data_IF_594123910308
#
_entry.id   IF_594123910308
#
_cell.length_a   1.000
_cell.length_b   1.000
_cell.length_c   1.000
_cell.angle_alpha   90.00
_cell.angle_beta   90.00
_cell.angle_gamma   90.00
#
_symmetry.space_group_name_H-M   'P 1'
#
loop_
_entity.id
_entity.type
_entity.pdbx_description
1 polymer ?
#
# COMPACT_ATOMS: atom_id res chain seq x y z
N UNK A 1 2.00 29.50 8.70
CA UNK A 1 2.82 28.85 8.14
C UNK A 1 1.96 27.39 7.58
N UNK A 2 2.29 26.64 6.82
CA UNK A 2 1.55 25.18 6.13
C UNK A 2 2.11 24.03 7.18
N UNK A 3 1.09 23.34 7.25
CA UNK A 3 1.54 21.99 7.53
C UNK A 3 1.21 20.42 7.09
N UNK A 4 1.64 19.59 7.30
CA UNK A 4 1.18 18.13 6.35
C UNK A 4 0.90 17.41 7.35
N UNK A 5 -0.01 16.68 6.83
CA UNK A 5 -0.89 15.57 7.29
C UNK A 5 -0.45 14.51 6.78
N UNK A 6 0.12 13.39 7.44
CA UNK A 6 0.57 12.23 6.79
C UNK A 6 0.33 10.88 7.67
N UNK A 7 0.37 10.14 7.00
CA UNK A 7 0.04 8.69 7.77
C UNK A 7 1.39 8.05 8.34
N UNK A 8 2.45 8.65 7.89
CA UNK A 8 4.15 8.49 8.00
C UNK A 8 4.82 7.35 7.48
N UNK A 9 4.28 7.67 6.06
CA UNK A 9 4.97 7.21 4.97
C UNK A 9 6.22 7.92 5.03
N UNK A 10 7.58 6.54 4.84
CA UNK A 10 9.32 7.34 5.38
C UNK A 10 9.40 8.32 3.96
N UNK A 11 8.66 7.89 2.95
CA UNK A 11 8.95 9.11 1.66
C UNK A 11 8.53 10.71 2.14
N UNK A 12 6.99 9.99 2.42
CA UNK A 12 6.43 11.55 2.49
C UNK A 12 7.38 12.09 3.84
N UNK A 13 7.48 11.54 4.71
CA UNK A 13 8.28 12.11 5.78
C UNK A 13 9.43 12.72 5.23
N UNK A 14 10.40 12.06 4.77
CA UNK A 14 11.59 12.28 3.93
C UNK A 14 11.55 13.63 3.22
N UNK A 15 10.33 13.97 2.08
CA UNK A 15 9.92 15.29 1.59
C UNK A 15 9.71 16.08 2.61
N UNK A 16 8.76 16.33 3.47
CA UNK A 16 8.46 17.06 4.76
C UNK A 16 9.69 17.55 5.73
N UNK A 17 10.55 16.83 5.53
CA UNK A 17 12.01 17.32 6.43
C UNK A 17 12.45 18.00 5.08
N UNK A 18 12.47 17.34 3.97
CA UNK A 18 13.53 17.78 2.97
C UNK A 18 12.75 19.70 2.40
N UNK A 19 12.26 19.67 2.63
CA UNK A 19 11.35 21.09 2.16
C UNK A 19 10.92 22.10 3.72
N UNK A 20 11.59 20.65 5.15
CA UNK A 20 11.17 22.14 6.24
C UNK A 20 9.41 22.00 6.63
N UNK A 21 8.72 21.31 6.11
CA UNK A 21 7.05 21.67 6.50
C UNK A 21 6.80 20.43 7.68
N UNK A 22 6.46 21.46 8.85
CA UNK A 22 6.24 20.59 9.82
C UNK A 22 5.01 19.46 9.66
N UNK A 23 4.94 17.82 10.51
CA UNK A 23 3.73 17.81 10.43
C UNK A 23 3.06 17.16 11.35
N UNK A 24 1.93 16.66 10.87
CA UNK A 24 0.85 16.22 11.98
C UNK A 24 0.40 14.49 11.14
N UNK A 25 1.41 13.66 12.37
CA UNK A 25 1.66 12.20 11.80
C UNK A 25 0.11 11.56 12.55
N UNK A 26 -0.34 10.88 11.43
CA UNK A 26 -2.09 9.76 11.73
C UNK A 26 -1.61 8.23 11.36
N UNK A 27 -0.90 7.66 12.16
CA UNK A 27 -0.20 6.31 12.30
C UNK A 27 -1.68 5.36 12.03
N UNK A 28 -2.32 5.43 10.48
CA UNK A 28 -2.96 4.29 10.60
C UNK A 28 -2.13 2.76 10.45
N UNK A 29 -1.43 2.94 10.20
CA UNK A 29 -0.34 1.45 10.24
C UNK A 29 0.68 1.40 11.64
N UNK A 30 0.23 0.57 12.80
CA UNK A 30 1.21 0.50 14.04
C UNK A 30 3.03 0.18 13.47
N UNK A 31 3.39 -0.15 12.39
CA UNK A 31 4.43 0.26 12.16
C UNK A 31 5.19 1.36 11.61
N UNK A 32 4.41 1.80 11.26
CA UNK A 32 4.71 3.87 10.40
C UNK A 32 4.76 4.53 11.82
N UNK A 33 4.12 4.14 12.87
CA UNK A 33 4.27 5.15 14.02
C UNK A 33 5.75 5.59 15.08
N UNK A 34 6.45 4.91 14.53
CA UNK A 34 8.24 4.57 14.74
C UNK A 34 8.76 5.74 14.02
N UNK A 35 8.61 5.95 12.80
CA UNK A 35 8.92 6.66 11.74
C UNK A 35 8.31 7.92 12.01
N UNK A 36 7.07 8.60 12.25
CA UNK A 36 6.12 9.86 12.58
C UNK A 36 7.26 10.02 14.28
N UNK A 37 7.59 8.90 14.85
CA UNK A 37 7.79 9.09 16.89
C UNK A 37 9.68 9.73 16.52
N UNK A 38 10.17 9.67 15.35
CA UNK A 38 11.60 9.79 14.97
C UNK A 38 11.32 11.54 14.90
N UNK A 39 10.15 11.66 14.30
CA UNK A 39 10.54 13.11 14.03
C UNK A 39 10.26 14.24 14.74
N UNK A 40 9.01 13.64 15.60
CA UNK A 40 8.34 14.33 16.83
C UNK A 40 9.10 14.42 17.76
N UNK A 41 10.21 13.17 17.99
CA UNK A 41 11.65 13.26 18.97
C UNK A 41 12.01 14.70 18.98
N UNK A 42 12.18 15.21 17.81
CA UNK A 42 12.71 16.58 16.97
C UNK A 42 12.06 17.76 17.52
N UNK A 43 10.76 17.79 17.69
CA UNK A 43 9.62 18.36 17.66
C UNK A 43 9.18 19.37 16.28
N UNK A 44 9.42 18.20 15.26
CA UNK A 44 9.13 18.93 14.16
C UNK A 44 8.14 18.48 13.86
N UNK A 45 6.84 18.10 14.80
CA UNK A 45 5.58 17.78 14.28
C UNK A 45 5.06 17.20 15.51
N UNK A 46 3.74 16.28 15.43
CA UNK A 46 3.06 15.77 16.55
C UNK A 46 2.39 14.55 15.48
N UNK A 47 2.02 13.81 16.79
CA UNK A 47 1.35 12.53 16.71
C UNK A 47 -0.31 12.35 16.91
N UNK A 48 -0.64 12.01 16.37
CA UNK A 48 -2.52 11.58 16.77
C UNK A 48 -2.87 10.80 16.87
N UNK A 49 -3.18 9.92 17.53
CA UNK A 49 -3.87 8.16 17.57
C UNK A 49 -5.29 8.22 16.62
N UNK A 50 -5.10 7.82 15.66
CA UNK A 50 -6.36 7.88 14.74
C UNK A 50 -7.42 7.03 15.72
N UNK A 51 -7.08 6.37 16.29
CA UNK A 51 -8.72 5.58 17.37
C UNK A 51 -8.96 6.61 17.96
N UNK A 52 -8.63 7.56 18.48
CA UNK A 52 -9.37 8.57 19.71
C UNK A 52 -8.95 10.24 18.95
N UNK A 53 -9.71 10.13 18.05
CA UNK A 53 -9.59 11.16 17.07
C UNK A 53 -11.21 12.24 17.89
N UNK A 54 -11.11 13.39 18.52
CA UNK A 54 -12.03 14.30 18.81
C UNK A 54 -11.57 15.60 17.59
N UNK A 55 -12.94 15.99 17.11
CA UNK A 55 -12.64 17.15 16.09
C UNK A 55 -11.81 18.14 16.41
N UNK A 56 -12.13 18.61 18.13
CA UNK A 56 -11.23 19.73 19.15
C UNK A 56 -10.13 19.34 19.18
N UNK A 57 -9.68 18.43 19.26
CA UNK A 57 -8.06 17.81 18.95
C UNK A 57 -7.24 17.83 18.11
N UNK A 58 -8.23 17.64 16.76
CA UNK A 58 -7.58 17.77 15.45
C UNK A 58 -7.27 19.07 14.85
N UNK A 59 -8.34 20.01 15.32
CA UNK A 59 -8.45 21.47 14.57
C UNK A 59 -7.15 22.22 15.76
N UNK A 60 -7.01 21.76 16.83
CA UNK A 60 -6.11 22.71 17.86
C UNK A 60 -4.54 21.67 17.56
N UNK A 61 -4.25 20.59 17.25
CA UNK A 61 -3.14 20.10 17.26
C UNK A 61 -2.27 20.34 15.62
N UNK A 62 -3.23 20.61 14.24
CA UNK A 62 -3.41 21.12 13.02
C UNK A 62 -2.90 22.52 13.69
N UNK A 63 -3.63 23.87 13.70
CA UNK A 63 -3.49 24.59 14.02
C UNK A 63 -2.25 24.91 14.95
N UNK A 64 -1.75 24.41 15.64
CA UNK A 64 -0.67 24.61 16.54
C UNK A 64 0.45 24.22 15.48
N UNK A 65 0.71 23.20 15.05
CA UNK A 65 1.68 23.08 14.41
C UNK A 65 1.87 23.83 13.39
N UNK A 66 0.74 24.44 12.38
CA UNK A 66 0.51 25.52 11.14
C UNK A 66 0.92 27.23 12.06
N UNK A 67 1.17 27.07 12.89
CA UNK A 67 0.93 28.82 13.53
C UNK A 67 2.23 29.04 14.27
N UNK A 68 2.46 27.86 15.38
CA UNK A 68 4.07 27.84 16.12
C UNK A 68 4.96 27.98 15.43
N UNK A 69 6.10 29.01 15.52
CA UNK A 69 7.01 28.23 14.76
C UNK A 69 8.30 27.62 15.67
N UNK A 70 8.12 27.25 16.59
CA UNK A 70 8.57 25.89 17.31
C UNK A 70 8.60 24.76 16.89
N UNK A 71 7.64 24.26 15.92
CA UNK A 71 7.69 23.50 14.78
C UNK A 71 8.24 23.90 13.79
N UNK A 72 8.45 25.08 12.73
CA UNK A 72 9.09 24.93 11.57
C UNK A 72 10.38 25.05 12.08
N UNK A 73 11.19 25.77 13.19
CA UNK A 73 12.60 25.46 13.89
C UNK A 73 13.10 24.88 13.86
N UNK A 74 12.31 23.62 14.36
CA UNK A 74 12.55 22.51 15.08
C UNK A 74 13.21 21.63 13.34
N UNK A 75 11.99 21.79 12.59
CA UNK A 75 11.71 20.83 10.94
C UNK A 75 13.04 21.64 10.28
N UNK A 76 13.01 23.22 10.19
CA UNK A 76 14.08 24.08 9.48
C UNK A 76 15.67 22.58 9.93
N UNK A 77 16.49 22.83 11.45
CA UNK A 77 17.32 22.47 12.15
C UNK A 77 17.53 20.65 11.61
N UNK A 78 16.07 20.24 11.52
CA UNK A 78 16.35 18.59 11.25
C UNK A 78 16.76 18.63 9.61
N UNK A 79 15.67 19.33 9.22
CA UNK A 79 16.28 19.46 7.09
C UNK A 79 17.75 19.91 7.24
N UNK A 80 18.33 20.69 7.85
CA UNK A 80 20.09 20.61 7.86
C UNK A 80 20.39 19.81 8.14
N UNK A 81 20.35 19.48 9.04
CA UNK A 81 21.08 18.03 9.16
C UNK A 81 20.90 16.73 8.56
N UNK A 82 19.76 17.06 7.78
CA UNK A 82 19.77 15.27 6.78
C UNK A 82 19.92 16.47 5.97
N UNK A 83 19.92 16.95 5.07
CA UNK A 83 20.02 17.33 3.67
C UNK A 83 21.55 17.75 3.58
N UNK A 84 22.38 17.12 4.29
CA UNK A 84 24.00 17.56 4.36
C UNK A 84 24.36 16.60 3.84
N UNK A 85 24.42 16.54 2.76
CA UNK A 85 24.85 14.85 2.01
C UNK A 85 26.45 15.03 2.46
N UNK A 86 27.25 13.97 2.94
CA UNK A 86 28.50 13.81 3.57
C UNK A 86 29.43 13.49 1.85
N UNK A 87 28.85 13.29 0.72
CA UNK A 87 29.20 13.82 -0.58
C UNK A 87 29.00 14.80 -1.31
N UNK A 88 29.09 15.38 -2.38
CA UNK A 88 28.32 15.99 -3.50
C UNK A 88 27.52 14.87 -4.43
N UNK A 89 26.82 14.80 -5.42
CA UNK A 89 26.46 14.08 -6.07
C UNK A 89 27.36 13.50 -7.46
N UNK A 90 28.25 14.60 -7.52
CA UNK A 90 29.39 13.88 -8.46
C UNK A 90 29.95 13.20 -7.77
N UNK A 91 30.94 12.98 -6.46
CA UNK A 91 31.43 12.68 -5.84
C UNK A 91 30.79 11.29 -5.35
N UNK A 92 29.16 11.27 -5.17
CA UNK A 92 28.74 9.77 -4.66
C UNK A 92 28.84 8.91 -6.48
N UNK A 93 28.36 9.54 -6.83
CA UNK A 93 28.54 8.81 -8.92
C UNK A 93 29.52 8.66 -8.75
N UNK A 94 30.67 8.72 -8.94
CA UNK A 94 32.29 8.85 -9.00
C UNK A 94 32.66 7.31 -8.32
N UNK A 95 31.93 7.10 -7.09
CA UNK A 95 32.34 6.10 -5.46
C UNK A 95 31.85 4.81 -6.36
N UNK A 96 30.29 5.26 -6.76
CA UNK A 96 29.32 4.53 -7.24
C UNK A 96 29.94 3.37 -8.37
N UNK A 97 30.42 4.09 -9.23
CA UNK A 97 31.14 3.56 -10.59
C UNK A 97 32.30 2.73 -10.23
N UNK A 98 33.54 3.25 -9.48
CA UNK A 98 34.66 3.40 -9.21
C UNK A 98 33.56 1.72 -8.33
N UNK A 99 32.92 1.43 -7.70
CA UNK A 99 32.69 0.07 -6.40
C UNK A 99 32.01 -0.73 -7.76
N UNK A 100 31.51 -0.06 -8.78
CA UNK A 100 30.99 -1.46 -9.84
C UNK A 100 32.24 -1.44 -10.78
N UNK A 101 33.00 -1.24 -11.14
CA UNK A 101 34.06 -1.19 -11.54
C UNK A 101 35.50 -2.31 -10.72
N UNK A 102 35.56 -2.00 -9.68
CA UNK A 102 35.93 -3.31 -8.60
C UNK A 102 35.55 -3.94 -8.06
N UNK A 103 34.32 -4.64 -8.20
CA UNK A 103 33.72 -6.15 -7.78
C UNK A 103 32.92 -6.12 -9.66
N UNK A 104 33.93 -6.13 -10.92
CA UNK A 104 33.60 -6.73 -12.18
C UNK A 104 32.25 -6.50 -12.36
N UNK A 105 31.34 -5.56 -12.22
CA UNK A 105 30.09 -5.01 -12.84
C UNK A 105 28.64 -5.53 -11.61
N UNK A 106 29.62 -5.54 -10.37
CA UNK A 106 28.51 -5.69 -9.27
C UNK A 106 27.40 -6.53 -9.09
N UNK A 107 27.34 -7.73 -9.90
CA UNK A 107 26.23 -8.80 -9.91
C UNK A 107 25.29 -8.45 -8.64
N UNK A 108 25.88 -8.95 -7.42
CA UNK A 108 25.01 -9.32 -6.19
C UNK A 108 24.12 -7.65 -5.77
N UNK A 109 24.95 -6.49 -6.41
CA UNK A 109 23.87 -5.08 -6.44
C UNK A 109 22.91 -5.11 -7.44
N UNK A 110 22.43 -6.37 -8.53
CA UNK A 110 21.56 -6.33 -9.70
C UNK A 110 20.73 -6.99 -9.00
N UNK A 111 19.13 -6.01 -8.71
CA UNK A 111 18.10 -7.00 -8.92
C UNK A 111 17.60 -8.11 -9.41
N UNK A 112 17.51 -9.16 -8.87
CA UNK A 112 17.21 -10.45 -9.44
C UNK A 112 16.11 -10.51 -10.33
N UNK A 113 15.72 -9.60 -11.07
CA UNK A 113 14.45 -9.15 -12.41
C UNK A 113 15.93 -8.81 -13.63
N UNK A 114 16.58 -8.64 -13.47
CA UNK A 114 17.74 -8.20 -14.35
C UNK A 114 18.00 -9.21 -15.38
N UNK A 115 17.76 -8.93 -16.77
CA UNK A 115 17.97 -10.49 -17.48
C UNK A 115 17.16 -11.98 -17.83
N UNK A 116 15.50 -11.43 -16.80
CA UNK A 116 14.41 -12.63 -17.12
C UNK A 116 14.08 -12.66 -18.47
N UNK A 117 13.64 -13.63 -18.61
CA UNK A 117 12.58 -13.51 -20.07
C UNK A 117 11.00 -12.84 -19.53
N UNK A 118 10.92 -12.00 -20.75
CA UNK A 118 9.44 -11.84 -20.78
C UNK A 118 8.70 -12.67 -20.11
N UNK A 119 8.76 -13.89 -20.48
CA UNK A 119 7.79 -15.07 -20.13
C UNK A 119 7.88 -15.46 -18.55
N UNK A 120 8.91 -14.47 -17.95
CA UNK A 120 8.99 -15.35 -16.35
C UNK A 120 9.04 -13.53 -15.91
N UNK A 121 8.83 -12.61 -16.35
CA UNK A 121 8.73 -11.49 -15.98
C UNK A 121 6.91 -11.05 -15.50
N UNK A 122 5.86 -11.62 -16.56
CA UNK A 122 4.77 -11.43 -16.80
C UNK A 122 3.74 -13.02 -15.83
N UNK A 123 4.86 -13.21 -15.62
CA UNK A 123 4.70 -15.21 -14.88
C UNK A 123 3.23 -15.77 -15.67
N UNK A 124 3.88 -15.86 -16.85
CA UNK A 124 2.27 -16.58 -17.68
C UNK A 124 2.00 -17.89 -17.57
N UNK A 125 2.80 -19.06 -16.86
CA UNK A 125 2.44 -19.92 -15.82
C UNK A 125 1.63 -19.56 -14.85
N UNK A 126 1.87 -18.82 -14.07
CA UNK A 126 1.02 -18.74 -12.94
C UNK A 126 -0.97 -17.93 -13.29
N UNK A 127 -0.37 -17.25 -14.54
CA UNK A 127 -1.83 -16.95 -15.31
C UNK A 127 -2.70 -18.16 -15.78
N UNK A 128 -2.04 -18.84 -16.42
CA UNK A 128 -2.51 -19.86 -16.68
C UNK A 128 -2.84 -21.22 -15.78
N UNK A 129 -2.42 -21.61 -14.61
CA UNK A 129 -3.27 -21.87 -13.53
C UNK A 129 -4.78 -21.10 -12.92
N UNK A 130 -4.22 -19.65 -12.90
CA UNK A 130 -5.33 -19.24 -12.64
C UNK A 130 -6.86 -19.24 -13.70
N UNK A 131 -6.59 -19.69 -14.92
CA UNK A 131 -7.53 -19.95 -15.86
C UNK A 131 -8.46 -21.14 -15.62
N UNK A 132 -7.25 -22.07 -15.55
CA UNK A 132 -7.24 -23.69 -15.45
C UNK A 132 -8.52 -23.55 -14.36
N UNK A 133 -8.03 -23.44 -13.37
CA UNK A 133 -9.13 -23.30 -11.98
C UNK A 133 -9.92 -22.63 -12.33
N UNK A 134 -10.23 -21.01 -12.80
CA UNK A 134 -11.08 -20.54 -13.10
C UNK A 134 -12.48 -21.66 -13.93
N UNK A 135 -11.50 -22.46 -15.17
CA UNK A 135 -12.29 -22.75 -16.02
C UNK A 135 -13.07 -24.04 -15.54
N UNK A 136 -12.11 -24.81 -14.76
CA UNK A 136 -13.05 -26.24 -13.82
C UNK A 136 -14.04 -25.38 -12.73
N UNK A 137 -14.03 -24.62 -12.35
CA UNK A 137 -14.71 -24.02 -11.23
C UNK A 137 -16.06 -23.63 -11.90
N UNK A 138 -16.01 -23.08 -13.21
CA UNK A 138 -17.51 -22.49 -14.23
C UNK A 138 -18.03 -23.47 -14.23
N UNK A 139 -17.50 -24.71 -14.95
CA UNK A 139 -17.61 -26.63 -15.56
C UNK A 139 -18.00 -26.80 -14.18
N UNK A 140 -17.81 -26.57 -12.73
CA UNK A 140 -18.44 -27.40 -11.93
C UNK A 140 -19.52 -26.27 -11.49
N UNK A 141 -20.03 -25.34 -11.30
CA UNK A 141 -21.06 -24.49 -11.18
C UNK A 141 -21.77 -24.71 -12.07
N UNK A 142 -21.73 -24.94 -13.76
CA UNK A 142 -22.51 -25.19 -14.80
C UNK A 142 -23.48 -26.45 -14.73
N UNK A 143 -22.67 -27.73 -14.27
CA UNK A 143 -23.42 -29.09 -14.08
C UNK A 143 -23.90 -29.01 -12.48
N UNK A 144 -23.96 -28.07 -11.65
CA UNK A 144 -24.71 -27.92 -10.67
C UNK A 144 -25.97 -27.32 -10.84
N UNK A 145 -25.69 -25.38 -11.49
CA UNK A 145 -26.95 -25.25 -12.12
C UNK A 145 -28.32 -26.16 -12.77
N UNK A 146 -27.35 -26.91 -13.93
CA UNK A 146 -27.67 -27.41 -15.15
C UNK A 146 -29.01 -28.88 -13.83
N UNK A 147 -28.29 -29.73 -12.86
CA UNK A 147 -28.72 -30.45 -12.23
C UNK A 147 -30.08 -29.74 -11.35
N UNK A 148 -29.70 -28.69 -11.18
CA UNK A 148 -30.79 -28.00 -10.03
C UNK A 148 -31.65 -27.58 -10.95
N UNK A 149 -31.82 -27.12 -12.25
CA UNK A 149 -32.92 -26.63 -13.18
C UNK A 149 -33.42 -27.75 -13.31
N UNK A 150 -32.85 -29.00 -13.23
CA UNK A 150 -33.49 -30.56 -14.42
C UNK A 150 -34.30 -30.93 -13.09
N UNK A 151 -33.77 -30.76 -11.81
CA UNK A 151 -34.89 -31.42 -10.39
C UNK A 151 -35.52 -30.58 -10.42
N UNK A 152 -35.85 -28.78 -10.47
CA UNK A 152 -37.08 -28.03 -10.10
C UNK A 152 -38.08 -28.60 -11.73
N UNK A 153 -37.19 -28.76 -12.73
CA UNK A 153 -38.19 -29.14 -13.76
C UNK A 153 -39.12 -30.44 -13.50
N UNK A 154 -38.38 -31.30 -13.01
CA UNK A 154 -38.86 -32.93 -12.91
C UNK A 154 -39.79 -32.79 -11.63
N UNK A 155 -39.60 -31.73 -11.03
CA UNK A 155 -40.94 -31.25 -9.50
C UNK A 155 -42.12 -30.49 -9.84
N UNK A 156 -41.87 -29.92 -11.23
CA UNK A 156 -42.97 -28.93 -10.93
C UNK A 156 -43.59 -29.97 -12.55
N UNK A 157 -43.21 -30.82 -13.31
CA UNK A 157 -43.91 -31.68 -13.85
C UNK A 157 -44.98 -33.01 -13.11
N UNK A 158 -44.04 -33.27 -12.08
CA UNK A 158 -44.37 -34.40 -11.73
C UNK A 158 -45.75 -33.84 -10.32
N UNK A 159 -45.84 -32.21 -10.24
CA UNK A 159 -46.84 -31.74 -9.33
C UNK A 159 -47.98 -31.68 -10.35
N UNK A 160 -48.00 -30.95 -11.66
CA UNK A 160 -49.03 -31.00 -12.96
C UNK A 160 -49.68 -32.30 -13.39
N UNK A 161 -48.91 -33.88 -13.29
CA UNK A 161 -49.39 -34.43 -13.48
C UNK A 161 -50.30 -35.39 -11.90
N UNK A 162 -49.52 -34.68 -10.57
CA UNK A 162 -50.83 -35.17 -9.40
C UNK A 162 -51.81 -34.08 -9.89
N UNK A 163 -51.90 -33.04 -10.21
CA UNK A 163 -53.04 -32.22 -10.06
C UNK A 163 -53.78 -32.20 -11.37
N UNK A 164 -53.45 -33.18 -12.30
CA UNK A 164 -54.36 -33.33 -13.51
C UNK A 164 -55.08 -34.70 -13.46
N UNK A 165 -54.59 -35.84 -12.56
CA UNK A 165 -55.54 -36.67 -12.26
C UNK A 165 -56.73 -36.36 -11.25
N UNK A 166 -56.42 -35.81 -10.71
CA UNK A 166 -57.20 -35.19 -9.49
C UNK A 166 -58.78 -34.34 -10.42
N UNK A 167 -58.23 -33.34 -11.24
CA UNK A 167 -59.64 -32.91 -12.48
C UNK A 167 -60.18 -33.93 -13.24
N UNK A 168 -60.15 -35.03 -13.17
CA UNK A 168 -60.31 -36.26 -14.15
C UNK A 168 -61.09 -37.08 -13.63
N UNK A 169 -61.33 -37.07 -12.09
CA UNK A 169 -62.28 -37.86 -11.26
C UNK A 169 -63.79 -36.82 -10.60
#
# INVERSE_FOLDING_TARGET
MKAFITSGGARSLEEAVFYGVPIVGLPIVSSRKVFIAQITKYGAGEIMEPNFLKKETVIKTVTAVATQEKYKNSMVRLAQWTNHPVATGAQQALWWTEYVLRHGGARHLHSPTVGISLSKYFSYDIILIFFIIGFIAFQVAFRILRAVITQIRKKLRSHKESEGKFKAL
#
